data_IF_179388893337
#
_entry.id   IF_179388893337
#
_cell.length_a   1.000
_cell.length_b   1.000
_cell.length_c   1.000
_cell.angle_alpha   90.00
_cell.angle_beta   90.00
_cell.angle_gamma   90.00
#
_symmetry.space_group_name_H-M   'P 1'
#
loop_
_entity.id
_entity.type
_entity.pdbx_description
1 polymer ?
#
# COMPACT_ATOMS: atom_id res chain seq x y z
N UNK A 1 13.37 40.57 18.32
CA UNK A 1 13.99 39.55 17.25
C UNK A 1 14.89 38.31 18.31
N UNK A 2 13.83 36.92 18.73
CA UNK A 2 14.53 35.76 19.36
C UNK A 2 14.26 34.72 18.20
N UNK A 3 15.31 34.06 17.09
CA UNK A 3 15.55 33.33 16.18
C UNK A 3 16.09 32.49 17.52
N UNK A 4 14.99 31.32 17.54
CA UNK A 4 14.62 30.14 18.75
C UNK A 4 14.86 28.91 17.40
N UNK A 5 16.19 28.76 17.17
CA UNK A 5 16.60 27.39 16.63
C UNK A 5 15.99 26.44 17.48
N UNK A 6 14.55 25.58 17.18
CA UNK A 6 14.12 24.52 18.01
C UNK A 6 14.97 23.53 16.66
N UNK A 7 15.91 23.27 17.24
CA UNK A 7 16.61 21.69 16.88
C UNK A 7 15.25 20.58 17.40
N UNK A 8 14.94 20.15 16.61
CA UNK A 8 13.54 19.29 17.17
C UNK A 8 14.59 18.06 16.86
N UNK A 9 14.30 17.16 18.09
CA UNK A 9 15.23 15.88 18.31
C UNK A 9 14.59 14.90 17.20
N UNK A 10 15.37 14.30 16.39
CA UNK A 10 14.88 13.42 15.33
C UNK A 10 14.15 12.44 15.70
N UNK A 11 12.26 12.09 15.73
CA UNK A 11 11.47 11.57 15.60
C UNK A 11 11.48 10.13 15.69
N UNK A 12 12.13 9.18 17.14
CA UNK A 12 12.16 7.84 17.07
C UNK A 12 11.47 7.36 15.84
N UNK A 13 12.40 6.23 15.08
CA UNK A 13 11.84 4.94 14.34
C UNK A 13 10.64 4.39 14.92
N UNK A 14 9.81 4.38 14.59
CA UNK A 14 8.88 2.94 14.98
C UNK A 14 8.49 1.95 13.91
N UNK A 15 8.60 0.49 13.83
CA UNK A 15 8.43 -0.43 13.08
C UNK A 15 7.27 -1.30 13.33
N UNK A 16 5.84 -0.69 12.85
CA UNK A 16 5.12 -1.75 12.64
C UNK A 16 5.14 -2.97 11.88
N UNK A 17 5.07 -4.30 11.95
CA UNK A 17 5.17 -5.47 10.93
C UNK A 17 4.40 -6.69 11.61
N UNK A 18 4.12 -7.31 10.23
CA UNK A 18 2.91 -8.46 10.82
C UNK A 18 3.21 -9.72 11.05
N UNK A 19 3.06 -10.54 12.20
CA UNK A 19 3.58 -11.67 12.77
C UNK A 19 2.71 -12.51 13.58
N UNK A 20 2.54 -14.20 12.62
CA UNK A 20 1.58 -14.67 12.41
C UNK A 20 0.25 -14.20 12.75
N UNK A 21 -0.72 -13.91 13.78
CA UNK A 21 -1.96 -13.76 13.97
C UNK A 21 -2.44 -12.07 14.93
N UNK A 22 -0.97 -11.29 14.72
CA UNK A 22 -1.11 -10.45 15.03
C UNK A 22 -0.18 -9.29 14.52
N UNK A 23 -0.15 -7.60 14.89
CA UNK A 23 0.76 -6.98 14.43
C UNK A 23 1.25 -6.28 15.28
N UNK A 24 2.51 -5.75 15.57
CA UNK A 24 3.68 -5.40 16.04
C UNK A 24 3.91 -4.13 15.95
N UNK A 25 4.27 -3.15 16.89
CA UNK A 25 5.32 -2.40 16.58
C UNK A 25 6.70 -2.95 17.69
N UNK A 26 7.90 -2.34 16.93
CA UNK A 26 9.47 -2.44 17.17
C UNK A 26 10.00 -1.09 17.15
N UNK A 27 10.77 -0.79 18.42
CA UNK A 27 11.40 0.42 18.42
C UNK A 27 12.59 0.52 17.20
N UNK A 28 13.58 1.29 16.49
CA UNK A 28 14.49 1.05 15.63
C UNK A 28 16.08 0.44 16.25
N UNK A 29 15.82 0.02 17.69
CA UNK A 29 17.17 0.26 18.78
C UNK A 29 16.41 -1.52 18.92
N UNK A 30 15.59 -2.40 18.34
CA UNK A 30 15.38 -3.45 18.67
C UNK A 30 14.88 -3.71 20.28
N UNK A 31 15.00 -2.98 21.17
CA UNK A 31 14.38 -3.06 22.68
C UNK A 31 12.95 -2.97 23.15
N UNK A 32 12.32 -1.99 22.48
CA UNK A 32 10.43 -1.84 22.83
C UNK A 32 9.89 -2.34 21.59
N UNK A 33 9.18 -3.73 22.33
CA UNK A 33 8.18 -4.29 21.62
C UNK A 33 6.53 -4.11 22.02
N UNK A 34 5.74 -4.00 21.39
CA UNK A 34 4.72 -3.56 21.58
C UNK A 34 3.24 -4.11 20.62
N UNK A 35 2.67 -4.79 21.16
CA UNK A 35 1.38 -5.82 21.02
C UNK A 35 0.12 -3.92 20.36
N UNK A 36 0.46 -4.27 18.64
CA UNK A 36 -0.80 -3.36 18.22
C UNK A 36 -1.96 -3.63 17.96
N UNK A 37 -2.22 -5.15 17.55
CA UNK A 37 -3.36 -6.10 17.25
C UNK A 37 -3.24 -7.56 16.67
N UNK A 38 -3.81 -8.10 17.74
CA UNK A 38 -4.02 -9.37 17.61
C UNK A 38 -5.56 -9.82 17.01
N UNK A 39 -5.52 -11.09 16.96
CA UNK A 39 -6.65 -12.15 16.34
C UNK A 39 -7.10 -11.80 14.52
N UNK A 40 -6.10 -11.69 14.11
CA UNK A 40 -6.04 -11.78 12.72
C UNK A 40 -5.90 -13.13 12.21
N UNK A 41 -6.85 -13.75 11.36
CA UNK A 41 -6.88 -15.14 11.00
C UNK A 41 -5.77 -15.32 10.49
N UNK A 42 -5.29 -14.45 9.03
CA UNK A 42 -4.17 -14.83 8.06
C UNK A 42 -3.24 -13.35 8.11
N UNK A 43 -2.04 -13.49 7.85
CA UNK A 43 -1.33 -12.67 6.89
C UNK A 43 -1.83 -11.55 7.08
N UNK A 44 -1.37 -10.30 7.67
CA UNK A 44 -1.59 -8.93 7.36
C UNK A 44 -0.06 -8.09 6.00
N UNK A 45 -0.91 -7.48 5.10
CA UNK A 45 0.06 -6.46 4.27
C UNK A 45 -0.38 -5.45 5.12
N UNK A 46 0.70 -4.65 5.46
CA UNK A 46 0.40 -3.26 5.87
C UNK A 46 1.16 -2.32 5.39
N UNK A 47 0.49 -0.65 5.98
CA UNK A 47 0.52 0.28 5.48
C UNK A 47 0.41 1.54 6.50
N UNK A 48 1.00 2.43 6.72
CA UNK A 48 0.57 3.71 7.39
C UNK A 48 0.22 5.00 6.97
N UNK A 49 -0.83 5.92 7.70
CA UNK A 49 -0.81 7.24 7.74
C UNK A 49 -0.22 8.18 8.36
N UNK A 50 1.01 8.66 8.36
CA UNK A 50 1.80 9.25 9.16
C UNK A 50 1.66 10.16 9.86
N UNK A 51 1.02 11.33 8.83
CA UNK A 51 0.12 12.39 9.36
C UNK A 51 -1.37 11.94 10.17
N UNK A 52 -2.01 11.14 9.74
CA UNK A 52 -3.47 10.95 10.10
C UNK A 52 -2.98 9.70 11.39
N UNK A 53 -1.57 9.08 12.17
CA UNK A 53 -1.43 8.33 12.79
C UNK A 53 -2.27 7.13 12.72
N UNK A 54 -2.52 6.50 11.22
CA UNK A 54 -3.35 5.08 11.24
C UNK A 54 -2.44 3.98 10.37
N UNK A 55 -3.36 2.94 10.67
CA UNK A 55 -2.51 1.79 10.80
C UNK A 55 -3.56 1.78 9.77
N UNK A 56 -3.35 0.91 8.44
CA UNK A 56 -3.82 0.61 7.28
C UNK A 56 -3.23 -1.36 7.19
N UNK A 57 -4.15 -2.41 7.50
CA UNK A 57 -3.72 -3.41 6.84
C UNK A 57 -5.17 -4.98 6.54
N UNK A 58 -4.30 -5.13 5.54
CA UNK A 58 -5.15 -6.32 5.43
C UNK A 58 -5.36 -7.59 6.22
N UNK A 59 -6.50 -8.22 6.39
CA UNK A 59 -6.00 -9.16 6.87
C UNK A 59 -6.58 -10.24 5.75
N UNK A 60 -5.94 -10.93 4.56
CA UNK A 60 -6.75 -12.16 4.01
C UNK A 60 -7.41 -12.91 4.25
N UNK A 61 -7.40 -13.41 5.47
CA UNK A 61 -8.24 -14.83 5.90
C UNK A 61 -9.50 -14.46 6.65
N UNK A 62 -9.41 -13.13 7.09
CA UNK A 62 -10.96 -12.22 7.48
C UNK A 62 -11.31 -11.88 6.18
N UNK A 63 -11.14 -12.15 5.45
CA UNK A 63 -11.74 -10.88 3.89
C UNK A 63 -11.82 -9.97 3.99
N UNK A 64 -11.28 -8.96 4.86
CA UNK A 64 -11.41 -7.37 5.38
C UNK A 64 -9.85 -6.88 4.58
N UNK A 65 -9.71 -5.50 4.29
CA UNK A 65 -9.03 -4.42 5.11
C UNK A 65 -9.18 -3.40 6.30
N UNK A 66 -9.07 -3.62 7.27
CA UNK A 66 -9.06 -2.62 8.26
C UNK A 66 -8.28 -1.28 8.37
N UNK A 67 -8.75 -0.42 8.81
CA UNK A 67 -7.95 0.74 9.59
C UNK A 67 -7.86 0.99 10.64
N UNK A 68 -7.08 1.37 11.60
CA UNK A 68 -6.68 1.28 12.93
C UNK A 68 -5.78 2.87 13.21
N UNK A 69 -6.13 3.64 14.47
CA UNK A 69 -5.88 4.60 14.81
C UNK A 69 -4.52 3.84 15.75
N UNK A 70 -3.11 4.76 15.51
CA UNK A 70 -2.47 4.65 16.39
C UNK A 70 -2.53 4.51 17.45
N UNK A 71 -3.04 5.07 17.87
CA UNK A 71 -3.23 5.81 19.85
C UNK A 71 -4.39 4.91 20.20
N UNK A 72 -4.87 3.72 19.44
CA UNK A 72 -5.23 2.50 20.54
C UNK A 72 -6.62 2.26 20.02
N UNK A 73 -7.61 3.46 19.63
CA UNK A 73 -8.74 3.24 18.88
C UNK A 73 -9.27 1.82 18.05
N UNK A 74 -10.59 1.63 18.36
CA UNK A 74 -10.81 -0.41 17.90
C UNK A 74 -10.76 0.47 15.80
N UNK A 75 -10.54 -0.69 15.57
CA UNK A 75 -10.16 -1.12 14.17
C UNK A 75 -11.89 -1.04 13.36
N UNK A 76 -11.13 -0.26 12.49
CA UNK A 76 -12.73 0.08 11.46
C UNK A 76 -12.54 -0.66 10.29
N UNK A 77 -13.58 -1.37 9.57
CA UNK A 77 -13.43 -2.08 8.48
C UNK A 77 -13.51 -1.08 7.59
N UNK A 78 -12.68 -1.14 6.50
CA UNK A 78 -12.42 -0.68 5.09
C UNK A 78 -13.19 -1.17 4.19
N UNK A 79 -12.95 -2.11 4.16
CA UNK A 79 -13.45 -3.20 2.54
C UNK A 79 -13.44 -4.58 3.11
N UNK A 80 -14.69 -4.94 2.80
CA UNK A 80 -15.23 -6.44 3.78
C UNK A 80 -15.80 -7.71 2.64
N UNK A 81 -15.39 -7.47 1.04
CA UNK A 81 -15.63 -8.11 0.50
C UNK A 81 -14.33 -7.92 -1.22
N UNK A 82 -13.87 -8.80 -1.97
CA UNK A 82 -12.73 -9.14 -2.58
C UNK A 82 -11.39 -8.47 -1.75
N UNK A 83 -11.03 -9.32 -0.72
CA UNK A 83 -9.60 -9.26 -0.22
C UNK A 83 -9.00 -10.19 -0.39
N UNK A 84 -9.88 -11.21 -0.64
CA UNK A 84 -8.81 -12.63 -1.24
C UNK A 84 -8.03 -12.54 -2.24
N UNK A 85 -6.70 -12.78 -1.92
CA UNK A 85 -5.61 -12.75 -2.73
C UNK A 85 -5.16 -11.36 -3.27
N UNK A 86 -5.29 -9.94 -2.31
CA UNK A 86 -4.81 -8.96 -1.97
C UNK A 86 -3.17 -9.49 -1.81
N UNK A 87 -2.26 -9.03 -2.21
CA UNK A 87 -0.72 -9.19 -2.21
C UNK A 87 -0.42 -7.69 -1.85
N UNK A 88 -0.48 -6.78 -1.78
CA UNK A 88 -0.15 -5.63 -1.41
C UNK A 88 -1.02 -4.73 -1.10
N UNK A 89 -0.51 -3.53 -0.81
CA UNK A 89 -1.59 -2.10 -0.02
C UNK A 89 -0.31 -1.11 0.27
N UNK A 90 -0.67 -0.02 -0.48
CA UNK A 90 -0.46 1.44 -0.41
C UNK A 90 -1.13 2.56 -0.71
N UNK A 91 -0.65 3.28 0.79
CA UNK A 91 -1.32 4.37 1.29
C UNK A 91 -1.26 5.70 0.77
N UNK A 92 -1.56 6.24 -0.34
CA UNK A 92 -1.62 7.65 -0.58
C UNK A 92 -1.60 8.50 0.28
N UNK A 93 -1.06 9.07 1.09
CA UNK A 93 -1.36 10.10 2.41
C UNK A 93 -1.42 11.59 1.93
N UNK A 94 -0.93 11.82 0.62
CA UNK A 94 -1.14 13.39 -0.02
C UNK A 94 -2.54 13.21 -0.71
N UNK A 95 -3.34 12.49 -1.88
CA UNK A 95 -4.23 12.35 -2.74
C UNK A 95 -5.66 11.94 -1.65
N UNK A 96 -5.04 10.92 -0.70
CA UNK A 96 -5.93 10.06 0.17
C UNK A 96 -6.57 9.19 -0.05
N UNK A 97 -5.90 8.03 -0.54
CA UNK A 97 -6.73 6.91 -1.24
C UNK A 97 -5.87 6.01 -0.75
N UNK A 98 -6.36 4.73 -0.83
CA UNK A 98 -5.50 3.50 -0.93
C UNK A 98 -5.52 2.80 -2.06
N UNK A 99 -4.52 2.15 -2.85
CA UNK A 99 -4.10 1.08 -4.20
C UNK A 99 -3.75 0.00 -2.94
N UNK A 100 -4.74 -0.94 -4.08
CA UNK A 100 -3.95 -2.40 -3.70
C UNK A 100 -3.72 -3.79 -4.79
N UNK A 101 -2.71 -4.02 -4.90
CA UNK A 101 -3.15 -5.43 -6.13
C UNK A 101 -3.28 -6.50 -5.82
N UNK A 102 -4.23 -7.17 -6.54
CA UNK A 102 -5.14 -8.45 -6.30
C UNK A 102 -5.36 -9.14 -7.53
N UNK A 103 -5.17 -10.27 -7.80
CA UNK A 103 -5.05 -11.33 -8.65
C UNK A 103 -4.21 -10.59 -10.18
N UNK A 104 -4.81 -10.50 -11.03
CA UNK A 104 -4.41 -9.82 -12.63
C UNK A 104 -4.39 -8.32 -12.05
N UNK A 105 -4.62 -7.29 -11.28
CA UNK A 105 -5.43 -6.13 -11.18
C UNK A 105 -5.14 -5.00 -10.25
N UNK A 106 -4.57 -3.90 -10.41
CA UNK A 106 -4.62 -2.61 -9.18
C UNK A 106 -5.69 -1.81 -9.32
N UNK A 107 -6.36 -2.03 -7.83
CA UNK A 107 -7.35 -1.14 -7.63
C UNK A 107 -6.87 0.26 -6.81
N UNK A 108 -7.92 0.96 -6.70
CA UNK A 108 -7.93 2.22 -6.01
C UNK A 108 -8.81 2.41 -5.12
N UNK A 109 -9.06 3.12 -3.74
CA UNK A 109 -10.30 3.27 -3.44
C UNK A 109 -9.85 4.69 -2.63
N UNK A 110 -10.78 5.50 -2.22
CA UNK A 110 -10.72 6.12 -0.70
C UNK A 110 -10.15 5.41 0.16
N UNK A 111 -9.71 6.31 1.15
CA UNK A 111 -9.78 5.99 2.72
C UNK A 111 -10.42 5.54 3.30
N UNK A 112 -11.83 5.88 3.03
CA UNK A 112 -13.45 5.75 3.53
C UNK A 112 -13.67 4.54 2.78
N UNK A 113 -13.46 3.98 2.10
CA UNK A 113 -13.83 2.57 1.12
C UNK A 113 -15.04 2.95 0.56
N UNK A 114 -15.41 3.90 0.14
CA UNK A 114 -16.76 4.59 -0.13
C UNK A 114 -16.80 4.44 -1.56
N UNK A 115 -15.32 4.73 -2.46
CA UNK A 115 -15.45 4.40 -3.96
C UNK A 115 -14.36 3.80 -4.31
N UNK A 116 -14.38 2.74 -5.04
CA UNK A 116 -13.38 1.69 -5.54
C UNK A 116 -13.70 2.05 -7.16
N UNK A 117 -12.27 1.79 -7.54
CA UNK A 117 -12.22 1.25 -9.07
C UNK A 117 -10.84 0.67 -9.50
N UNK A 118 -11.22 -0.40 -10.50
CA UNK A 118 -9.97 -1.20 -10.94
C UNK A 118 -9.23 -0.51 -11.79
N UNK A 119 -8.38 -0.12 -11.34
CA UNK A 119 -7.14 1.16 -12.29
C UNK A 119 -6.27 0.57 -13.46
N UNK A 120 -6.00 -0.45 -12.94
CA UNK A 120 -5.19 -1.33 -14.03
C UNK A 120 -6.15 -2.49 -14.21
N UNK A 121 -6.37 -3.03 -15.56
CA UNK A 121 -7.13 -4.47 -15.49
C UNK A 121 -6.27 -5.60 -16.72
N UNK A 122 -6.28 -6.37 -15.75
CA UNK A 122 -4.96 -7.80 -16.43
C UNK A 122 -4.03 -7.05 -16.64
N UNK A 123 -2.63 -6.30 -15.43
CA UNK A 123 -1.43 -6.41 -16.36
C UNK A 123 -0.40 -7.08 -15.27
N UNK A 124 -1.00 -7.92 -14.42
CA UNK A 124 -0.05 -8.56 -13.46
C UNK A 124 -0.76 -10.12 -13.40
N UNK A 125 0.02 -10.74 -12.85
CA UNK A 125 0.25 -11.90 -12.88
C UNK A 125 0.08 -12.80 -11.94
N UNK A 126 1.15 -12.42 -10.83
CA UNK A 126 1.47 -13.22 -9.57
C UNK A 126 2.43 -11.52 -9.02
N UNK A 127 1.12 -10.74 -8.70
CA UNK A 127 1.93 -9.44 -7.82
C UNK A 127 2.08 -9.69 -6.12
N UNK A 128 2.88 -9.09 -6.18
CA UNK A 128 3.02 -9.06 -4.65
C UNK A 128 3.72 -7.91 -4.01
N UNK A 129 4.63 -6.37 -3.97
CA UNK A 129 4.65 -5.14 -3.42
C UNK A 129 3.59 -4.58 -4.46
N UNK A 130 3.09 -3.54 -3.71
CA UNK A 130 2.52 -1.83 -4.16
C UNK A 130 3.57 -1.25 -2.77
N UNK A 131 3.70 0.43 -3.95
CA UNK A 131 4.49 1.41 -3.36
C UNK A 131 3.41 2.69 -4.28
N UNK A 132 3.80 3.59 -3.78
CA UNK A 132 2.97 4.83 -4.10
C UNK A 132 4.19 5.78 -4.04
N UNK A 133 4.41 6.94 -4.72
CA UNK A 133 5.88 7.66 -4.72
C UNK A 133 4.34 9.50 -4.91
N UNK A 134 3.34 9.78 -4.00
CA UNK A 134 2.93 10.87 -4.16
C UNK A 134 3.33 12.23 -4.80
N UNK A 135 4.40 12.33 -4.64
CA UNK A 135 5.24 13.32 -5.02
C UNK A 135 5.51 13.54 -6.54
N UNK A 136 5.95 12.18 -6.85
CA UNK A 136 5.46 12.30 -8.12
C UNK A 136 4.35 11.60 -9.00
N UNK A 137 2.98 11.50 -8.57
CA UNK A 137 1.89 10.49 -8.93
C UNK A 137 2.35 9.46 -9.69
N UNK A 138 3.31 8.78 -9.10
CA UNK A 138 3.77 7.46 -9.22
C UNK A 138 3.29 6.47 -8.60
N UNK A 139 3.33 5.13 -8.94
CA UNK A 139 3.48 3.52 -7.95
C UNK A 139 4.41 2.50 -8.75
N UNK A 140 4.53 1.89 -7.70
CA UNK A 140 5.77 0.64 -8.32
C UNK A 140 5.29 -0.47 -7.47
N UNK A 141 5.38 -1.85 -8.46
CA UNK A 141 5.01 -2.69 -7.78
C UNK A 141 6.25 -3.79 -8.76
N UNK A 142 5.79 -5.50 -7.96
CA UNK A 142 6.49 -6.40 -8.32
C UNK A 142 5.69 -7.36 -8.70
N UNK A 143 5.94 -7.81 -9.95
CA UNK A 143 5.06 -9.49 -9.99
C UNK A 143 6.09 -10.38 -10.40
N UNK A 144 5.86 -11.60 -9.79
CA UNK A 144 7.03 -12.81 -9.06
C UNK A 144 7.00 -13.72 -9.90
N UNK A 145 5.88 -13.73 -11.22
CA UNK A 145 5.69 -14.89 -12.17
C UNK A 145 6.52 -15.47 -13.07
N UNK A 146 6.83 -16.28 -13.59
CA UNK A 146 7.68 -17.03 -14.30
C UNK A 146 8.46 -16.21 -15.53
N UNK A 147 7.89 -14.77 -15.92
CA UNK A 147 8.29 -13.76 -16.14
C UNK A 147 8.38 -12.25 -15.65
N UNK A 148 9.32 -12.71 -14.49
CA UNK A 148 9.35 -11.49 -13.48
C UNK A 148 9.42 -10.21 -13.60
N UNK A 149 9.08 -9.10 -13.02
CA UNK A 149 9.26 -7.98 -13.64
C UNK A 149 9.38 -6.97 -12.26
N UNK A 150 9.55 -5.55 -12.18
CA UNK A 150 9.26 -4.68 -11.49
C UNK A 150 8.36 -3.12 -12.96
N UNK A 151 7.65 -3.04 -12.48
CA UNK A 151 6.67 -1.54 -13.03
C UNK A 151 6.82 -0.52 -12.12
N UNK A 152 6.53 0.53 -13.24
CA UNK A 152 6.10 2.05 -12.79
C UNK A 152 5.15 2.18 -13.44
N UNK A 153 3.92 2.76 -12.67
CA UNK A 153 2.86 3.45 -13.23
C UNK A 153 2.30 4.32 -12.19
N UNK A 154 1.49 5.15 -13.29
CA UNK A 154 0.72 6.59 -12.68
C UNK A 154 -0.41 5.82 -12.15
N UNK A 155 -1.14 6.72 -10.96
CA UNK A 155 -1.79 6.89 -9.48
C UNK A 155 -2.98 7.19 -10.54
N UNK A 156 -3.14 7.92 -11.18
CA UNK A 156 -4.40 8.41 -12.21
C UNK A 156 -4.81 7.27 -13.78
N UNK A 157 -3.78 6.03 -13.33
CA UNK A 157 -4.20 5.11 -14.38
C UNK A 157 -3.44 5.25 -15.99
N UNK A 158 -2.99 6.50 -15.72
CA UNK A 158 -2.58 7.35 -17.72
C UNK A 158 -1.83 6.56 -18.26
N UNK A 159 -0.48 5.80 -17.36
CA UNK A 159 0.97 5.08 -17.74
C UNK A 159 1.32 3.95 -17.14
N UNK A 160 1.86 3.10 -17.57
CA UNK A 160 2.34 1.98 -17.18
C UNK A 160 3.38 1.46 -18.27
N UNK A 161 4.37 0.49 -16.95
CA UNK A 161 5.86 0.72 -17.96
C UNK A 161 6.49 -0.70 -16.63
N UNK A 162 7.10 -1.64 -17.43
CA UNK A 162 8.38 -2.71 -17.06
C UNK A 162 9.05 -2.18 -16.53
N UNK A 163 10.21 -2.19 -16.01
CA UNK A 163 11.43 -1.00 -15.63
C UNK A 163 12.30 -1.66 -15.59
N UNK A 164 12.24 -3.21 -14.82
CA UNK A 164 13.31 -3.93 -14.35
C UNK A 164 12.76 -5.34 -15.09
N UNK A 165 13.67 -6.49 -15.88
CA UNK A 165 12.54 -7.23 -16.38
C UNK A 165 14.01 -8.25 -16.42
N UNK A 166 15.08 -8.37 -16.24
CA UNK A 166 16.13 -9.20 -16.71
C UNK A 166 16.79 -9.45 -14.82
N UNK A 167 17.29 -10.64 -14.94
CA UNK A 167 17.96 -11.10 -13.60
C UNK A 167 17.38 -10.65 -12.41
N UNK A 168 15.96 -11.33 -12.78
CA UNK A 168 15.06 -10.90 -10.99
C UNK A 168 14.10 -12.06 -11.36
N UNK A 169 13.90 -12.56 -10.48
CA UNK A 169 13.17 -14.67 -9.95
C UNK A 169 11.97 -14.23 -9.07
N UNK A 170 12.05 -13.88 -8.00
CA UNK A 170 11.46 -13.69 -6.83
C UNK A 170 11.19 -12.15 -6.05
N UNK A 171 10.82 -11.06 -6.68
CA UNK A 171 11.27 -9.68 -6.05
C UNK A 171 9.87 -9.37 -5.24
N UNK A 172 10.50 -10.14 -3.66
CA UNK A 172 8.97 -10.17 -2.53
C UNK A 172 8.94 -8.43 -2.39
N UNK A 173 9.86 -7.86 -2.23
CA UNK A 173 9.10 -6.48 -1.41
C UNK A 173 10.14 -5.27 -2.57
N UNK A 174 9.22 -4.30 -2.48
CA UNK A 174 10.33 -2.92 -3.19
C UNK A 174 9.57 -1.78 -2.02
N UNK A 175 10.25 -1.01 -1.76
CA UNK A 175 10.49 0.15 -1.72
C UNK A 175 10.99 1.09 -2.07
N UNK A 176 10.82 3.10 -1.71
CA UNK A 176 10.85 4.27 -2.84
C UNK A 176 11.29 5.06 -1.85
N UNK A 177 12.70 5.06 -2.53
CA UNK A 177 13.56 6.59 -1.24
C UNK A 177 12.92 7.84 -2.79
N UNK A 178 12.31 8.57 -1.74
CA UNK A 178 11.64 10.08 -2.39
C UNK A 178 12.61 11.16 -2.38
N UNK A 179 13.57 10.97 -1.43
CA UNK A 179 14.35 12.50 -1.75
C UNK A 179 15.74 11.49 -2.69
N UNK A 180 16.29 10.38 -2.50
CA UNK A 180 17.31 10.28 -3.27
C UNK A 180 16.59 9.81 -5.15
N UNK A 181 15.55 9.30 -5.11
CA UNK A 181 14.61 8.70 -6.26
C UNK A 181 15.58 7.80 -6.76
N UNK A 182 15.17 6.73 -5.98
CA UNK A 182 15.61 5.34 -6.05
C UNK A 182 14.58 4.82 -5.45
N UNK A 183 14.30 3.26 -6.59
CA UNK A 183 13.44 1.96 -5.54
C UNK A 183 15.20 1.34 -5.06
N UNK A 184 14.41 0.39 -4.18
CA UNK A 184 14.85 -0.96 -3.41
C UNK A 184 14.31 -1.86 -3.40
N UNK A 185 14.75 -2.97 -3.87
CA UNK A 185 14.12 -4.43 -3.46
C UNK A 185 14.64 -5.79 -3.47
N UNK A 186 14.12 -6.64 -2.71
CA UNK A 186 14.59 -8.10 -2.06
C UNK A 186 14.24 -8.87 -3.25
N UNK A 187 15.46 -9.61 -3.82
CA UNK A 187 15.13 -10.86 -4.60
C UNK A 187 15.07 -11.81 -3.77
N UNK A 188 14.02 -13.04 -2.99
CA UNK A 188 14.80 -14.02 -2.26
C UNK A 188 15.06 -15.26 -3.09
N UNK A 189 14.94 -14.95 -4.08
CA UNK A 189 15.48 -16.34 -4.70
C UNK A 189 17.08 -16.56 -5.07
N UNK A 190 17.42 -15.04 -5.53
CA UNK A 190 18.73 -14.77 -5.94
C UNK A 190 19.29 -13.89 -4.67
N UNK A 191 18.81 -14.22 -3.29
CA UNK A 191 19.09 -13.95 -1.35
C UNK A 191 20.17 -12.35 -2.00
N UNK A 192 19.21 -11.47 -3.00
CA UNK A 192 19.97 -9.99 -2.66
C UNK A 192 18.57 -9.00 -2.61
N UNK A 193 19.61 -7.65 -1.89
CA UNK A 193 18.74 -6.54 -1.97
C UNK A 193 19.84 -5.65 -3.16
N UNK A 194 18.77 -4.66 -4.15
CA UNK A 194 19.18 -4.12 -4.96
C UNK A 194 18.62 -2.58 -5.19
N UNK A 195 19.37 -1.79 -5.79
CA UNK A 195 18.53 -0.15 -6.02
C UNK A 195 18.71 -0.14 -7.25
N UNK A 196 18.05 0.63 -8.31
CA UNK A 196 18.21 1.57 -9.37
C UNK A 196 17.59 2.95 -8.95
N UNK A 197 17.75 3.42 -10.43
CA UNK A 197 16.83 5.22 -10.33
C UNK A 197 15.44 4.66 -10.24
N UNK A 198 14.69 5.61 -10.33
CA UNK A 198 13.11 5.35 -10.53
C UNK A 198 12.34 4.86 -11.97
N UNK A 199 13.60 4.75 -12.77
CA UNK A 199 13.08 4.37 -14.16
C UNK A 199 13.91 3.72 -14.60
N UNK A 200 14.55 2.25 -13.57
CA UNK A 200 15.22 0.95 -14.04
C UNK A 200 16.56 1.50 -14.19
N UNK A 201 17.12 2.93 -14.37
CA UNK A 201 18.64 2.78 -14.76
C UNK A 201 19.92 2.74 -13.40
N UNK A 202 20.88 2.54 -14.10
CA UNK A 202 21.92 2.81 -12.82
C UNK A 202 21.79 1.70 -12.08
N UNK A 203 21.08 0.34 -12.26
CA UNK A 203 21.22 -0.69 -10.87
C UNK A 203 22.36 -1.25 -10.16
N UNK A 204 22.31 -1.28 -9.08
CA UNK A 204 23.55 -1.83 -7.91
C UNK A 204 23.09 -2.32 -7.20
N UNK A 205 23.77 -3.72 -6.92
CA UNK A 205 23.49 -4.40 -5.65
C UNK A 205 24.01 -3.86 -4.63
N UNK A 206 23.13 -4.00 -3.81
CA UNK A 206 23.22 -3.30 -2.27
C UNK A 206 23.64 -4.38 -1.10
N UNK A 207 22.91 -5.25 -1.13
CA UNK A 207 23.52 -7.12 -0.23
C UNK A 207 23.24 -7.92 -1.08
N UNK A 208 24.46 -9.06 -1.32
CA UNK A 208 24.35 -10.38 -1.69
C UNK A 208 24.78 -11.39 -0.99
N UNK A 209 24.54 -11.46 0.04
CA UNK A 209 24.45 -12.17 1.25
C UNK A 209 23.47 -13.11 1.66
N UNK A 210 23.96 -14.02 1.41
CA UNK A 210 22.77 -15.56 1.96
C UNK A 210 22.84 -15.88 3.24
N UNK A 211 23.71 -15.38 3.97
CA UNK A 211 23.65 -15.71 5.09
C UNK A 211 22.15 -14.46 5.42
N UNK A 212 22.21 -13.08 5.48
CA UNK A 212 21.76 -11.76 5.66
C UNK A 212 20.08 -11.89 4.96
N UNK A 213 20.19 -12.11 3.61
CA UNK A 213 18.58 -12.12 3.19
C UNK A 213 18.15 -13.20 2.30
N UNK A 214 18.21 -14.36 3.50
CA UNK A 214 18.09 -15.48 2.40
C UNK A 214 16.85 -15.95 2.27
N UNK A 215 15.91 -15.25 2.65
CA UNK A 215 14.28 -15.08 2.16
C UNK A 215 13.59 -13.60 2.66
N UNK A 216 13.95 -12.59 2.04
CA UNK A 216 12.97 -11.00 2.58
C UNK A 216 11.42 -11.36 2.16
N UNK A 217 10.87 -10.99 3.22
CA UNK A 217 9.64 -10.64 2.66
C UNK A 217 9.10 -9.62 2.69
N UNK A 218 9.01 -8.65 3.28
CA UNK A 218 8.79 -7.31 3.66
C UNK A 218 9.79 -6.25 3.88
N UNK A 219 9.69 -5.09 3.44
CA UNK A 219 11.10 -4.15 3.83
C UNK A 219 10.15 -2.74 3.49
N UNK A 220 10.93 -1.77 4.52
CA UNK A 220 10.69 -0.39 4.58
C UNK A 220 12.23 0.34 5.10
N UNK A 221 12.20 1.60 4.47
CA UNK A 221 13.09 2.46 4.52
C UNK A 221 12.71 3.73 5.26
N UNK A 222 14.15 3.91 6.37
CA UNK A 222 13.99 4.83 7.45
C UNK A 222 15.17 5.60 7.61
N UNK A 223 15.03 6.74 7.13
CA UNK A 223 16.54 7.67 6.88
C UNK A 223 17.49 7.27 6.40
N UNK A 224 18.86 6.54 6.68
CA UNK A 224 19.78 5.95 6.21
C UNK A 224 19.63 4.59 6.13
N UNK A 225 18.38 3.87 6.85
CA UNK A 225 18.40 2.11 6.87
C UNK A 225 17.01 1.53 6.06
N UNK A 226 17.94 0.61 5.37
CA UNK A 226 16.93 -0.85 5.33
C UNK A 226 16.41 -1.48 6.15
N UNK A 227 15.05 -1.71 6.47
CA UNK A 227 14.64 -2.49 7.33
C UNK A 227 13.98 -3.83 7.01
N UNK A 228 14.11 -5.09 6.66
CA UNK A 228 13.49 -5.52 6.35
C UNK A 228 12.85 -7.18 7.31
N UNK A 229 12.42 -8.46 7.24
CA UNK A 229 11.96 -9.35 8.09
C UNK A 229 11.51 -10.47 6.84
N UNK A 230 12.19 -11.04 7.23
CA UNK A 230 13.29 -12.70 6.65
C UNK A 230 12.75 -13.77 6.98
N UNK A 231 12.32 -14.88 6.51
CA UNK A 231 11.08 -15.97 6.53
C UNK A 231 12.33 -17.43 7.20
N UNK A 232 13.58 -17.44 6.22
CA UNK A 232 14.82 -18.41 6.48
C UNK A 232 15.59 -18.22 7.69
N UNK A 233 15.89 -16.70 7.70
CA UNK A 233 16.57 -16.29 9.16
C UNK A 233 15.40 -15.76 10.20
N UNK A 234 14.40 -15.39 10.28
CA UNK A 234 13.12 -15.71 11.33
C UNK A 234 13.64 -14.69 12.23
N UNK A 235 13.98 -13.37 11.79
CA UNK A 235 13.81 -12.18 12.02
C UNK A 235 13.49 -10.26 11.13
N UNK A 236 13.84 -9.55 12.25
CA UNK A 236 13.99 -8.27 11.88
C UNK A 236 15.44 -7.89 11.86
N UNK A 237 15.69 -7.24 10.46
CA UNK A 237 17.20 -6.83 10.51
C UNK A 237 17.01 -5.53 9.80
N UNK A 238 18.24 -4.94 9.83
CA UNK A 238 18.59 -3.21 9.37
C UNK A 238 20.20 -3.41 8.60
N UNK A 239 20.16 -2.59 7.91
CA UNK A 239 21.19 -2.69 7.02
C UNK A 239 21.80 -1.07 6.61
N UNK A 240 22.55 -0.32 6.36
CA UNK A 240 23.16 0.89 5.49
C UNK A 240 22.11 0.55 4.46
N UNK A 241 21.81 1.75 3.89
CA UNK A 241 20.80 1.71 2.25
C UNK A 241 21.81 1.90 1.55
N UNK A 242 23.46 2.59 1.64
CA UNK A 242 24.30 2.49 0.75
C UNK A 242 25.10 2.20 0.14
N UNK A 243 25.50 1.61 1.45
CA UNK A 243 27.01 0.21 1.36
C UNK A 243 26.50 -1.16 2.00
N UNK A 244 25.53 -1.24 2.10
CA UNK A 244 24.64 -2.87 2.63
C UNK A 244 25.17 -3.15 3.47
N UNK A 245 26.30 -2.62 4.39
CA UNK A 245 27.24 -2.62 5.58
C UNK A 245 26.53 -2.69 6.78
N UNK A 246 26.73 -2.91 8.22
CA UNK A 246 26.43 -2.88 9.52
C UNK A 246 25.04 -3.52 9.37
N UNK A 247 24.66 -4.58 9.24
CA UNK A 247 23.62 -5.56 9.44
C UNK A 247 23.80 -5.77 10.66
N UNK A 248 22.52 -5.71 11.34
CA UNK A 248 21.63 -5.33 12.70
C UNK A 248 20.64 -5.98 12.61
N UNK A 249 20.92 -7.33 13.53
CA UNK A 249 19.29 -8.28 13.88
C UNK A 249 18.58 -6.76 14.91
N UNK A 250 17.44 -6.84 14.66
CA UNK A 250 16.33 -6.06 15.80
C UNK A 250 15.66 -6.75 16.73
N UNK A 251 14.96 -8.17 16.10
CA UNK A 251 14.56 -8.97 16.71
C UNK A 251 14.48 -10.09 16.03
N UNK A 252 14.84 -11.47 17.00
CA UNK A 252 14.15 -12.82 16.68
C UNK A 252 13.10 -13.12 16.62
N UNK A 253 12.13 -13.76 15.69
CA UNK A 253 10.93 -14.40 16.09
C UNK A 253 10.35 -15.58 15.62
N UNK A 254 9.64 -16.14 16.79
CA UNK A 254 9.20 -17.70 17.00
C UNK A 254 8.27 -17.46 15.33
N UNK A 255 7.40 -17.34 15.37
CA UNK A 255 6.57 -17.28 14.13
C UNK A 255 7.39 -16.40 13.03
N UNK A 256 6.59 -16.40 11.38
CA UNK A 256 7.05 -15.93 10.32
C UNK A 256 6.94 -14.21 10.35
N UNK A 257 7.57 -13.64 10.31
CA UNK A 257 7.34 -11.89 10.09
C UNK A 257 7.00 -11.82 8.87
N UNK A 258 6.07 -10.64 8.67
CA UNK A 258 5.46 -10.53 6.90
C UNK A 258 5.62 -9.31 6.75
N UNK A 259 4.90 -8.19 6.29
CA UNK A 259 4.67 -6.92 5.79
C UNK A 259 5.40 -5.98 7.14
N UNK A 260 6.47 -5.12 7.02
CA UNK A 260 7.04 -4.55 7.80
C UNK A 260 6.62 -2.87 7.07
N UNK A 261 6.52 -1.49 7.78
CA UNK A 261 6.69 -0.42 7.62
C UNK A 261 7.07 0.30 8.78
N UNK A 262 8.03 1.28 8.25
CA UNK A 262 8.43 2.42 8.97
C UNK A 262 7.80 3.12 9.13
N UNK A 263 7.14 3.90 10.59
CA UNK A 263 6.29 4.90 11.08
C UNK A 263 6.80 6.28 11.54
N UNK A 264 7.75 7.24 10.56
CA UNK A 264 8.79 8.00 10.62
C UNK A 264 7.96 9.72 9.38
N UNK A 265 8.43 10.45 10.06
CA UNK A 265 8.26 11.42 8.61
C UNK A 265 9.03 11.84 8.12
N UNK A 266 9.89 10.94 7.98
CA UNK A 266 10.95 11.14 6.80
C UNK A 266 9.98 9.59 5.65
N UNK A 267 9.50 9.34 5.93
CA UNK A 267 8.60 8.14 5.22
C UNK A 267 7.92 9.08 3.93
N UNK A 268 7.07 9.86 4.96
CA UNK A 268 5.85 10.45 4.01
C UNK A 268 5.97 11.46 4.13
N UNK A 269 6.80 12.09 3.02
CA UNK A 269 7.41 13.82 3.39
C UNK A 269 6.21 14.47 2.73
N UNK A 270 5.67 15.89 3.11
CA UNK A 270 4.49 16.57 2.74
C UNK A 270 4.62 16.32 1.45
N UNK A 271 3.72 17.16 0.56
CA UNK A 271 3.78 17.70 -0.84
C UNK A 271 2.12 18.30 -1.07
N UNK A 272 2.64 18.85 -2.20
CA UNK A 272 1.24 19.54 -2.13
C UNK A 272 0.03 18.57 -2.90
N UNK A 273 -1.39 19.14 -2.28
CA UNK A 273 -2.02 18.14 -2.42
C UNK A 273 -3.12 18.81 -3.28
N UNK A 274 -3.34 18.64 -5.20
CA UNK A 274 -3.92 19.34 -5.78
C UNK A 274 -5.42 18.95 -6.24
N UNK A 275 -5.92 17.75 -5.00
CA UNK A 275 -7.07 16.74 -4.99
C UNK A 275 -7.96 18.09 -3.91
N UNK A 276 -7.27 18.61 -2.94
CA UNK A 276 -7.60 19.42 -2.16
C UNK A 276 -8.79 20.96 -2.31
N UNK A 277 -8.41 21.13 -3.42
CA UNK A 277 -9.28 22.06 -4.06
C UNK A 277 -10.34 21.80 -5.14
N UNK A 278 -9.99 20.53 -5.25
CA UNK A 278 -11.30 19.35 -6.50
C UNK A 278 -12.12 18.84 -6.06
N UNK A 279 -13.75 19.25 -6.65
CA UNK A 279 -14.85 18.80 -6.20
C UNK A 279 -14.96 18.09 -6.91
N UNK A 280 -14.44 16.74 -7.03
CA UNK A 280 -14.51 15.26 -7.97
C UNK A 280 -15.86 14.96 -6.95
N UNK A 281 -17.20 14.16 -7.61
CA UNK A 281 -17.64 13.70 -6.81
C UNK A 281 -17.55 12.28 -6.18
N UNK A 282 -16.86 12.00 -6.68
CA UNK A 282 -16.21 10.39 -6.13
C UNK A 282 -14.54 10.29 -5.79
N UNK A 283 -14.15 9.72 -6.56
CA UNK A 283 -12.89 9.47 -6.63
C UNK A 283 -11.23 10.96 -7.25
N UNK A 284 -10.49 11.35 -6.33
CA UNK A 284 -9.47 12.29 -7.03
C UNK A 284 -8.35 11.98 -6.61
N UNK A 285 -7.23 11.48 -7.67
CA UNK A 285 -6.06 10.99 -7.90
C UNK A 285 -5.47 11.94 -8.52
N UNK A 286 -4.21 11.63 -7.71
CA UNK A 286 -2.29 12.51 -8.36
C UNK A 286 -2.17 11.97 -9.70
N UNK A 287 -2.21 12.71 -10.79
CA UNK A 287 -1.52 12.82 -11.61
C UNK A 287 0.30 12.70 -12.23
N UNK A 288 0.62 12.05 -12.95
CA UNK A 288 2.21 12.44 -12.86
C UNK A 288 2.50 13.93 -13.55
N UNK A 289 1.44 14.59 -13.99
CA UNK A 289 1.68 16.62 -13.65
C UNK A 289 1.61 17.08 -11.79
N UNK A 290 2.36 16.75 -10.72
CA UNK A 290 2.13 16.35 -9.84
C UNK A 290 1.29 17.96 -8.94
N UNK A 291 1.30 18.80 -10.16
CA UNK A 291 0.67 20.31 -9.69
C UNK A 291 -1.42 19.90 -10.24
N UNK A 292 -1.84 18.26 -10.31
CA UNK A 292 -3.03 18.81 -11.10
C UNK A 292 -3.42 17.12 -10.63
N UNK A 293 -4.94 17.13 -9.73
CA UNK A 293 -5.78 16.14 -9.89
C UNK A 293 -6.25 15.74 -10.67
N UNK A 294 -7.17 14.38 -10.93
CA UNK A 294 -7.88 13.79 -11.72
C UNK A 294 -9.42 13.21 -11.24
N UNK A 295 -9.97 13.93 -11.79
CA UNK A 295 -11.54 13.47 -11.32
C UNK A 295 -11.34 11.75 -11.71
N UNK A 296 -12.24 10.54 -11.05
CA UNK A 296 -12.18 10.01 -11.53
C UNK A 296 -13.41 9.06 -10.87
N UNK A 297 -14.70 7.88 -11.40
CA UNK A 297 -15.36 7.63 -11.20
C UNK A 297 -15.15 6.25 -10.38
N UNK A 298 -15.92 5.69 -9.05
CA UNK A 298 -15.91 4.00 -9.09
C UNK A 298 -16.61 3.19 -9.99
N UNK A 299 -16.58 1.88 -9.53
CA UNK A 299 -17.14 0.90 -10.50
C UNK A 299 -18.63 1.35 -10.35
N UNK A 300 -19.28 0.94 -11.53
CA UNK A 300 -20.61 1.20 -12.68
C UNK A 300 -20.54 2.43 -12.69
N UNK A 301 -19.63 3.53 -12.18
CA UNK A 301 -19.74 4.70 -12.89
C UNK A 301 -19.34 5.74 -13.74
N UNK A 302 -19.26 6.66 -14.62
CA UNK A 302 -18.86 7.26 -15.69
C UNK A 302 -18.66 8.74 -15.21
N UNK A 303 -17.32 9.24 -15.61
CA UNK A 303 -16.93 10.62 -15.65
C UNK A 303 -17.84 11.64 -16.44
N UNK A 304 -18.79 12.48 -16.07
CA UNK A 304 -19.65 13.15 -16.92
C UNK A 304 -18.54 14.17 -17.69
N UNK A 305 -19.03 15.07 -18.80
CA UNK A 305 -18.38 16.21 -19.66
C UNK A 305 -17.89 17.17 -18.92
N UNK A 306 -18.43 17.51 -17.39
CA UNK A 306 -18.07 18.31 -16.48
C UNK A 306 -16.50 18.11 -15.77
N UNK A 307 -15.77 17.29 -16.43
CA UNK A 307 -14.72 16.17 -15.78
C UNK A 307 -14.98 16.59 -14.00
N UNK A 308 -15.79 16.29 -13.46
CA UNK A 308 -16.01 16.62 -11.83
C UNK A 308 -16.86 15.14 -11.66
N UNK A 309 -18.42 15.42 -12.18
CA UNK A 309 -19.48 14.60 -11.52
C UNK A 309 -19.41 12.92 -12.08
N UNK A 310 -20.04 12.19 -11.55
CA UNK A 310 -19.79 11.11 -11.66
C UNK A 310 -21.59 10.35 -11.84
N UNK A 311 -21.93 9.51 -12.83
CA UNK A 311 -23.60 9.61 -13.70
C UNK A 311 -23.19 7.77 -13.07
N UNK A 312 -23.76 7.39 -12.81
CA UNK A 312 -24.01 5.33 -12.82
C UNK A 312 -24.45 5.54 -14.31
N UNK A 313 -23.71 4.58 -14.37
CA UNK A 313 -23.61 3.49 -15.49
C UNK A 313 -24.20 1.74 -15.47
N UNK A 314 -24.71 1.93 -14.23
CA UNK A 314 -25.59 0.24 -14.23
C UNK A 314 -26.12 -0.02 -15.14
N UNK A 315 -25.68 -1.45 -15.47
CA UNK A 315 -26.33 -1.94 -16.58
C UNK A 315 -27.90 -2.57 -16.31
N UNK A 316 -28.65 -2.82 -17.81
CA UNK A 316 -29.71 -3.25 -17.34
C UNK A 316 -30.11 -4.65 -16.26
N UNK A 317 -29.32 -5.47 -15.76
CA UNK A 317 -29.55 -6.80 -14.98
C UNK A 317 -28.92 -5.94 -13.34
N UNK A 318 -28.69 -4.58 -12.99
CA UNK A 318 -27.98 -4.16 -11.73
C UNK A 318 -28.93 -2.76 -11.33
N UNK A 319 -29.33 -2.65 -10.20
CA UNK A 319 -29.66 -1.59 -9.60
C UNK A 319 -28.41 -0.49 -8.89
N UNK A 320 -28.88 0.27 -8.78
CA UNK A 320 -28.29 1.65 -8.29
C UNK A 320 -28.26 2.13 -6.69
N UNK A 321 -27.77 1.21 -5.92
CA UNK A 321 -27.35 1.73 -4.04
C UNK A 321 -27.80 3.10 -4.11
N UNK A 322 -28.79 3.80 -3.17
CA UNK A 322 -28.57 5.21 -2.87
C UNK A 322 -27.57 5.90 -1.36
N UNK A 323 -28.16 6.64 -1.16
CA UNK A 323 -27.35 7.16 0.33
C UNK A 323 -25.81 7.02 0.20
N UNK A 324 -25.04 6.98 1.05
CA UNK A 324 -23.52 7.08 1.68
C UNK A 324 -22.47 6.11 1.01
N UNK A 325 -22.64 4.71 0.12
CA UNK A 325 -22.27 3.70 -0.33
C UNK A 325 -23.13 3.54 -1.88
N UNK A 326 -23.12 4.63 -2.68
CA UNK A 326 -23.50 4.41 -4.03
C UNK A 326 -22.80 3.63 -5.14
N UNK A 327 -23.48 2.49 -5.17
CA UNK A 327 -23.01 1.24 -6.02
C UNK A 327 -23.99 0.77 -6.55
N UNK A 328 -23.76 -0.15 -8.24
CA UNK A 328 -24.03 -0.51 -8.49
C UNK A 328 -24.09 -2.31 -7.91
N UNK A 329 -25.11 -2.70 -7.80
CA UNK A 329 -25.72 -4.58 -7.46
C UNK A 329 -26.23 -5.04 -8.38
N UNK A 330 -26.10 -6.38 -8.69
CA UNK A 330 -27.00 -6.97 -9.54
C UNK A 330 -28.64 -7.57 -8.77
N UNK A 331 -29.32 -7.22 -9.58
CA UNK A 331 -30.68 -7.59 -9.48
C UNK A 331 -31.14 -8.85 -8.73
N UNK A 332 -30.34 -10.07 -8.49
CA UNK A 332 -29.85 -10.90 -7.93
C UNK A 332 -30.19 -10.80 -6.68
N UNK A 333 -29.52 -9.65 -5.66
CA UNK A 333 -29.62 -9.37 -4.58
C UNK A 333 -30.38 -8.50 -4.24
N UNK A 334 -31.75 -8.40 -4.97
CA UNK A 334 -32.86 -7.59 -4.27
C UNK A 334 -34.04 -8.70 -3.37
N UNK A 335 -34.18 -8.34 -1.88
CA UNK A 335 -34.98 -9.33 -1.24
C UNK A 335 -34.59 -10.32 -1.33
N UNK A 336 -32.96 -10.42 -0.76
CA UNK A 336 -32.36 -11.78 -0.53
C UNK A 336 -32.70 -11.62 0.85
N UNK A 337 -33.05 -10.83 1.59
CA UNK A 337 -33.07 -10.98 3.23
C UNK A 337 -31.43 -10.51 3.61
N UNK A 338 -30.52 -10.12 2.75
CA UNK A 338 -29.00 -9.61 3.33
C UNK A 338 -29.09 -8.24 2.67
N UNK A 339 -28.62 -7.19 3.68
CA UNK A 339 -28.54 -5.75 3.15
C UNK A 339 -27.43 -5.32 2.15
N UNK A 340 -27.36 -5.16 1.29
CA UNK A 340 -26.10 -5.00 0.12
C UNK A 340 -25.70 -3.59 0.67
N UNK A 341 -27.22 -2.73 0.42
CA UNK A 341 -26.88 -1.19 0.11
C UNK A 341 -26.74 -0.59 1.40
N UNK A 342 -25.89 0.78 1.58
CA UNK A 342 -26.07 1.64 2.92
C UNK A 342 -27.54 1.99 3.60
N UNK A 343 -28.39 2.15 2.60
CA UNK A 343 -29.75 2.67 2.40
C UNK A 343 -30.91 1.46 2.70
N UNK A 344 -30.37 0.59 2.45
CA UNK A 344 -31.55 -0.43 2.50
C UNK A 344 -31.95 -0.73 1.41
N UNK A 345 -31.92 0.34 0.23
CA UNK A 345 -32.47 0.43 -1.04
C UNK A 345 -33.31 -1.10 -1.61
N UNK A 346 -32.06 -1.91 -1.02
CA UNK A 346 -32.06 -3.63 -2.20
C UNK A 346 -33.43 -4.32 -1.24
N UNK A 347 -33.48 -3.97 -0.21
CA UNK A 347 -34.72 -4.45 0.80
C UNK A 347 -36.08 -4.10 1.09
N UNK A 348 -35.99 -2.71 0.38
CA UNK A 348 -37.44 -2.20 0.83
C UNK A 348 -38.69 -2.25 0.49
N UNK A 349 -38.65 -2.62 -0.72
CA UNK A 349 -39.65 -2.97 -1.94
C UNK A 349 -39.96 -4.30 -2.67
N UNK A 350 -39.45 -5.15 -1.67
CA UNK A 350 -40.06 -6.61 -1.13
C UNK A 350 -41.65 -7.20 -0.55
#
# INVERSE_FOLDING_TARGET
>A
MKIGIFLELPSPVWLYFAHGQSIWNLSETGRDFQLVRMGLQKTAMIDVDVKEQKLYYADIGSNVIERKSIDGAFPQPLQTYEVDGVEGIAVDWVGRNLYSARKHNIFVQTLEGKYRKILYKNKLAMPRALVVNPAEGMMYGTDWSSNAFIFKAAMDGSFFEKIVTENIVWPNTLVVDQYANKIYWADAFLDKIESCDLNGKNRRTIISDPDAVPHVFGMTIADNFLYWTDWTYRGILRANKITGKNITVLAQTALLPYGIKAFHPSVQPESENPCSTMECSQLCLLTNNTKVGYCSCGEGFELESDAKTCKSNCSKNEILCGGSDPKCISKKYICDGINHCADQGDEKDC
#
